data_IF_751465134363
#
_entry.id   IF_751465134363
#
_cell.length_a   1.000
_cell.length_b   1.000
_cell.length_c   1.000
_cell.angle_alpha   90.00
_cell.angle_beta   90.00
_cell.angle_gamma   90.00
#
_symmetry.space_group_name_H-M   'P 1'
#
loop_
_entity.id
_entity.type
_entity.pdbx_description
1 polymer ?
#
# COMPACT_ATOMS: atom_id res chain seq x y z
N UNK A 1 -71.93 -38.37 -26.65
CA UNK A 1 -71.53 -38.09 -25.05
C UNK A 1 -70.29 -38.59 -24.46
N UNK A 2 -69.81 -39.88 -24.51
CA UNK A 2 -69.04 -40.45 -23.79
C UNK A 2 -67.22 -40.32 -24.01
N UNK A 3 -67.16 -39.87 -25.40
CA UNK A 3 -65.62 -39.32 -25.53
C UNK A 3 -65.70 -37.81 -25.44
N UNK A 4 -66.58 -37.02 -25.30
CA UNK A 4 -65.78 -35.41 -24.81
C UNK A 4 -65.36 -35.72 -23.37
N UNK A 5 -65.77 -36.64 -22.68
CA UNK A 5 -65.40 -37.17 -21.07
C UNK A 5 -64.20 -37.40 -21.24
N UNK A 6 -63.48 -37.73 -21.66
CA UNK A 6 -62.43 -38.28 -21.86
C UNK A 6 -61.14 -37.50 -22.16
N UNK A 7 -61.23 -36.52 -23.06
CA UNK A 7 -60.40 -35.60 -23.42
C UNK A 7 -60.15 -34.62 -22.29
N UNK A 8 -61.35 -34.31 -21.39
CA UNK A 8 -61.34 -33.12 -20.82
C UNK A 8 -60.54 -33.56 -19.33
N UNK A 9 -60.36 -35.17 -19.14
CA UNK A 9 -59.74 -35.48 -18.11
C UNK A 9 -58.33 -35.71 -18.35
N UNK A 10 -57.57 -36.08 -19.64
CA UNK A 10 -56.03 -35.76 -20.29
C UNK A 10 -55.83 -34.42 -19.88
N UNK A 11 -56.56 -33.21 -19.81
CA UNK A 11 -56.03 -32.04 -19.52
C UNK A 11 -55.29 -31.32 -18.31
N UNK A 12 -55.83 -31.97 -17.45
CA UNK A 12 -55.66 -31.49 -16.05
C UNK A 12 -54.28 -32.40 -15.08
N UNK A 13 -53.60 -33.18 -16.00
CA UNK A 13 -52.24 -33.71 -15.12
C UNK A 13 -51.08 -33.09 -15.87
N UNK A 14 -51.27 -31.89 -16.17
CA UNK A 14 -49.74 -31.23 -16.65
C UNK A 14 -49.71 -30.18 -16.37
N UNK A 15 -50.17 -30.15 -15.02
CA UNK A 15 -49.81 -28.58 -14.02
C UNK A 15 -49.23 -28.79 -12.79
N UNK A 16 -48.30 -30.02 -12.39
CA UNK A 16 -48.51 -30.35 -11.30
C UNK A 16 -46.56 -30.53 -11.72
N UNK A 17 -45.96 -29.70 -12.21
CA UNK A 17 -44.53 -28.82 -12.04
C UNK A 17 -44.59 -28.40 -10.78
N UNK A 18 -44.66 -29.60 -9.52
CA UNK A 18 -43.76 -29.34 -8.43
C UNK A 18 -42.16 -28.68 -8.64
N UNK A 19 -41.68 -27.43 -8.75
CA UNK A 19 -40.68 -26.96 -8.49
C UNK A 19 -40.25 -27.40 -6.67
N UNK A 20 -39.40 -28.95 -6.74
CA UNK A 20 -39.24 -29.27 -5.70
C UNK A 20 -38.09 -28.75 -5.52
N UNK A 21 -37.54 -27.87 -5.23
CA UNK A 21 -36.29 -27.20 -4.78
C UNK A 21 -36.38 -27.04 -3.15
N UNK A 22 -35.63 -27.98 -2.64
CA UNK A 22 -35.45 -28.21 -0.95
C UNK A 22 -35.33 -27.17 -0.46
N UNK A 23 -35.89 -26.74 0.44
CA UNK A 23 -35.83 -25.43 1.01
C UNK A 23 -34.65 -25.30 1.62
N UNK A 24 -33.74 -26.43 1.93
CA UNK A 24 -32.45 -26.07 2.45
C UNK A 24 -31.47 -25.60 0.83
N UNK A 25 -31.84 -25.87 -0.03
CA UNK A 25 -30.99 -25.23 -1.73
C UNK A 25 -31.45 -24.31 -1.75
N UNK A 26 -32.71 -23.21 -1.37
CA UNK A 26 -32.95 -21.85 -1.78
C UNK A 26 -31.91 -21.32 -1.72
N UNK A 27 -30.92 -21.11 -1.36
CA UNK A 27 -30.22 -19.87 -0.66
C UNK A 27 -28.40 -20.54 -1.13
N UNK A 28 -27.95 -20.00 -1.69
CA UNK A 28 -26.56 -20.13 -2.27
C UNK A 28 -25.80 -19.21 -1.13
N UNK A 29 -24.93 -19.50 0.05
CA UNK A 29 -24.33 -19.03 0.59
C UNK A 29 -23.33 -18.15 0.01
N UNK A 30 -23.23 -17.01 -0.55
CA UNK A 30 -22.71 -16.66 -1.17
C UNK A 30 -21.27 -16.26 0.17
N UNK A 31 -20.26 -16.61 -0.27
CA UNK A 31 -19.20 -16.55 0.18
C UNK A 31 -18.93 -14.71 0.45
N UNK A 32 -18.72 -14.07 1.87
CA UNK A 32 -19.30 -12.65 2.09
C UNK A 32 -17.45 -12.11 1.31
N UNK A 33 -17.81 -10.90 0.61
CA UNK A 33 -16.38 -10.18 -0.06
C UNK A 33 -15.32 -10.18 0.73
N UNK A 34 -14.25 -10.69 0.34
CA UNK A 34 -13.00 -10.42 1.24
C UNK A 34 -12.03 -9.82 0.66
N UNK A 35 -11.75 -8.60 0.99
CA UNK A 35 -10.71 -7.51 0.77
C UNK A 35 -9.17 -8.42 0.88
N UNK A 36 -7.92 -8.90 0.45
CA UNK A 36 -6.70 -9.19 0.45
C UNK A 36 -6.55 -8.04 1.05
N UNK A 37 -5.29 -8.07 2.26
CA UNK A 37 -4.36 -6.78 3.06
C UNK A 37 -3.27 -6.49 2.27
N UNK A 38 -3.04 -5.39 2.58
CA UNK A 38 -1.82 -5.50 1.94
C UNK A 38 -0.80 -4.88 3.16
N UNK A 39 0.73 -5.22 3.30
CA UNK A 39 1.27 -4.63 4.33
C UNK A 39 2.11 -3.42 4.34
N UNK A 40 2.34 -2.14 5.07
CA UNK A 40 3.29 -1.43 4.59
C UNK A 40 4.44 -1.38 5.08
N UNK A 41 5.87 -1.38 5.26
CA UNK A 41 6.65 -1.45 5.91
C UNK A 41 7.77 0.32 5.79
N UNK A 42 7.74 1.22 6.68
CA UNK A 42 8.38 1.98 6.98
C UNK A 42 9.79 2.00 7.33
N UNK A 43 10.50 1.54 6.18
CA UNK A 43 12.40 1.34 6.59
C UNK A 43 13.30 2.65 7.02
N UNK A 44 12.99 2.96 8.10
CA UNK A 44 14.26 3.92 8.38
C UNK A 44 15.62 3.54 8.19
N UNK A 45 16.51 4.39 7.51
CA UNK A 45 17.67 3.93 7.05
C UNK A 45 18.82 5.20 6.96
N UNK A 46 20.14 4.83 6.15
CA UNK A 46 20.80 6.13 6.07
C UNK A 46 22.08 5.71 4.74
N UNK A 47 22.11 6.97 4.24
CA UNK A 47 23.66 6.66 3.12
C UNK A 47 25.05 6.11 4.21
N UNK A 48 24.85 6.35 5.69
CA UNK A 48 25.86 6.13 6.23
C UNK A 48 25.65 5.26 7.15
N UNK A 49 24.91 4.28 7.06
CA UNK A 49 24.38 3.17 8.23
C UNK A 49 25.22 1.94 7.39
N UNK A 50 26.43 1.92 8.02
CA UNK A 50 26.92 0.67 7.39
C UNK A 50 26.42 -0.89 7.24
N UNK A 51 25.15 -0.98 7.81
CA UNK A 51 24.11 -2.22 8.11
C UNK A 51 22.46 -2.20 7.98
N UNK A 52 22.45 -0.72 6.75
CA UNK A 52 21.10 -0.38 5.94
C UNK A 52 21.39 -1.37 4.98
N UNK A 53 22.32 -1.79 4.35
CA UNK A 53 21.96 -2.86 3.03
C UNK A 53 21.60 -3.87 3.37
N UNK A 54 22.06 -4.73 4.39
CA UNK A 54 21.58 -5.55 4.85
C UNK A 54 20.03 -5.63 5.25
N UNK A 55 19.36 -4.66 5.90
CA UNK A 55 17.93 -4.49 6.01
C UNK A 55 17.52 -4.05 4.69
N UNK A 56 17.70 -3.63 3.63
CA UNK A 56 17.29 -3.63 2.23
C UNK A 56 17.36 -4.79 1.98
N UNK A 57 18.38 -5.77 1.98
CA UNK A 57 18.06 -7.19 1.73
C UNK A 57 17.48 -7.85 2.20
N UNK A 58 16.89 -7.78 3.29
CA UNK A 58 16.04 -8.25 3.83
C UNK A 58 14.62 -7.97 3.46
N UNK A 59 14.51 -6.95 3.45
CA UNK A 59 13.12 -6.70 2.44
C UNK A 59 12.73 -6.82 1.32
N UNK A 60 13.64 -6.99 0.28
CA UNK A 60 13.60 -7.93 -0.75
C UNK A 60 13.62 -9.54 -0.59
N UNK A 61 13.58 -10.14 0.28
CA UNK A 61 13.69 -11.71 0.73
C UNK A 61 11.88 -11.77 0.79
N UNK A 62 11.88 -10.37 1.90
CA UNK A 62 10.51 -10.65 2.42
C UNK A 62 9.19 -10.21 1.31
N UNK A 63 9.69 -9.31 0.37
CA UNK A 63 9.21 -9.18 -1.02
C UNK A 63 9.41 -10.43 -2.13
N UNK A 64 10.17 -11.38 -1.62
CA UNK A 64 10.02 -12.14 -2.82
C UNK A 64 9.09 -13.57 -2.14
N UNK A 65 9.46 -13.85 -1.60
CA UNK A 65 7.94 -14.35 -0.52
C UNK A 65 6.68 -13.85 -0.44
N UNK A 66 6.24 -12.73 -0.73
CA UNK A 66 5.05 -12.29 -0.07
C UNK A 66 4.33 -11.13 -1.59
N UNK A 67 5.46 -11.00 -2.28
CA UNK A 67 5.37 -10.07 -3.36
C UNK A 67 5.17 -8.37 -2.96
N UNK A 68 5.33 -7.97 -4.19
CA UNK A 68 6.29 -6.90 -3.74
C UNK A 68 4.86 -5.70 -4.20
N UNK A 69 4.12 -6.37 -4.39
CA UNK A 69 2.83 -5.82 -4.72
C UNK A 69 1.98 -5.43 -3.50
N UNK A 70 2.08 -6.55 -2.57
CA UNK A 70 1.50 -7.01 -1.32
C UNK A 70 2.36 -6.75 0.33
N UNK A 71 3.33 -6.66 0.11
CA UNK A 71 4.66 -5.93 0.82
C UNK A 71 4.90 -4.86 0.40
N UNK A 72 4.48 -3.39 0.60
CA UNK A 72 4.89 -2.43 0.22
C UNK A 72 6.16 -2.25 1.24
N UNK A 73 6.99 -2.13 0.84
CA UNK A 73 8.58 -0.91 1.81
C UNK A 73 8.84 0.15 0.75
N UNK A 74 8.98 1.20 2.07
CA UNK A 74 9.19 2.92 2.02
C UNK A 74 10.55 2.95 2.19
N UNK A 75 11.47 3.35 1.97
CA UNK A 75 12.74 3.77 2.51
C UNK A 75 12.86 5.14 3.13
N UNK A 76 12.96 4.98 3.80
CA UNK A 76 12.78 6.69 5.12
C UNK A 76 14.49 7.13 4.98
N UNK A 77 14.57 7.60 4.41
CA UNK A 77 16.70 8.37 4.76
C UNK A 77 16.23 9.37 5.69
N UNK A 78 16.54 9.32 6.84
CA UNK A 78 16.62 10.13 7.90
C UNK A 78 17.65 10.22 8.86
N UNK A 79 17.20 10.90 9.81
CA UNK A 79 18.03 11.40 10.93
C UNK A 79 19.99 11.70 10.62
N UNK A 80 20.85 11.25 11.33
CA UNK A 80 21.99 11.95 11.42
C UNK A 80 22.76 10.45 10.43
N UNK A 81 22.35 9.53 9.89
CA UNK A 81 22.89 8.81 8.83
C UNK A 81 22.46 8.99 7.94
N UNK A 82 21.36 9.76 7.29
CA UNK A 82 20.89 9.80 6.22
C UNK A 82 21.88 11.52 5.30
N UNK A 83 21.61 11.79 4.43
CA UNK A 83 22.59 12.92 3.45
C UNK A 83 22.15 13.79 3.32
N UNK A 84 21.97 15.01 3.15
CA UNK A 84 21.09 16.08 2.67
C UNK A 84 22.33 16.13 1.22
N UNK A 85 21.32 16.43 0.09
CA UNK A 85 22.14 16.57 -1.43
C UNK A 85 22.87 17.72 -1.24
N UNK A 86 24.01 17.80 -2.11
CA UNK A 86 25.27 18.72 -1.85
C UNK A 86 25.51 19.08 -3.53
N UNK A 87 26.38 20.12 -4.30
CA UNK A 87 26.67 19.94 -5.58
C UNK A 87 28.07 18.61 -6.19
N UNK A 88 28.18 18.06 -4.74
CA UNK A 88 29.58 16.86 -5.25
C UNK A 88 28.22 15.51 -4.73
N UNK A 89 27.23 15.22 -4.13
CA UNK A 89 27.04 13.85 -4.87
C UNK A 89 25.46 14.06 -3.98
N UNK A 90 24.38 12.87 -4.43
CA UNK A 90 23.15 12.89 -3.96
C UNK A 90 22.82 12.37 -2.73
N UNK A 91 22.11 13.47 -2.14
CA UNK A 91 21.82 12.47 -0.32
C UNK A 91 20.29 12.54 -0.69
N UNK A 92 19.64 11.51 -0.15
CA UNK A 92 18.36 11.20 -0.10
C UNK A 92 17.69 11.60 1.34
N UNK A 93 18.27 12.12 2.28
CA UNK A 93 17.48 12.83 3.58
C UNK A 93 16.46 13.30 2.88
N UNK A 94 15.11 13.59 3.67
CA UNK A 94 13.82 14.15 2.97
C UNK A 94 13.52 14.79 4.47
N UNK A 95 13.10 16.07 4.77
CA UNK A 95 12.15 16.99 5.79
C UNK A 95 11.29 16.11 6.20
N UNK A 96 10.32 15.12 5.31
CA UNK A 96 8.98 14.64 5.94
C UNK A 96 9.69 13.38 6.13
N UNK A 97 11.47 12.39 5.87
CA UNK A 97 11.33 11.79 6.47
C UNK A 97 12.18 12.10 8.33
N UNK A 98 12.96 13.20 8.55
CA UNK A 98 12.94 13.07 9.45
C UNK A 98 11.85 13.88 10.47
N UNK A 99 10.55 14.25 10.09
CA UNK A 99 9.16 14.19 10.97
C UNK A 99 9.22 13.12 11.15
N UNK A 100 9.04 12.16 10.54
CA UNK A 100 8.70 10.77 10.94
C UNK A 100 9.60 10.29 11.85
N UNK A 101 10.70 10.81 11.04
CA UNK A 101 11.70 9.48 12.13
C UNK A 101 12.10 10.50 13.56
N UNK A 102 11.43 11.71 14.01
CA UNK A 102 11.05 12.20 15.49
C UNK A 102 9.93 11.93 15.97
N UNK A 103 9.11 11.82 15.23
CA UNK A 103 7.98 11.48 15.24
C UNK A 103 7.83 9.67 16.23
N UNK A 104 8.27 8.86 15.79
CA UNK A 104 8.11 7.23 16.29
C UNK A 104 9.56 7.29 16.98
N UNK A 105 10.30 8.35 17.28
CA UNK A 105 11.54 8.28 18.38
C UNK A 105 12.22 7.36 17.72
N UNK A 106 13.08 7.04 16.87
CA UNK A 106 13.54 6.21 16.18
C UNK A 106 15.31 6.41 16.91
N UNK A 107 15.36 5.39 17.86
CA UNK A 107 16.52 5.39 18.66
C UNK A 107 17.77 5.32 17.35
N UNK A 108 17.78 4.50 16.37
CA UNK A 108 19.15 4.10 15.01
C UNK A 108 18.19 3.47 14.47
N UNK A 109 19.46 3.75 13.20
CA UNK A 109 19.23 2.38 11.89
C UNK A 109 19.76 1.60 11.87
N UNK A 110 19.73 0.30 11.29
CA UNK A 110 18.37 0.57 10.79
C UNK A 110 17.21 -0.57 11.42
N UNK A 111 15.90 0.30 11.58
CA UNK A 111 14.77 0.05 12.41
C UNK A 111 13.65 0.19 10.94
N UNK A 112 12.23 -0.76 11.53
CA UNK A 112 11.28 -0.64 10.42
C UNK A 112 10.24 -0.59 11.42
N UNK A 113 9.17 0.04 11.13
CA UNK A 113 7.67 0.24 11.37
C UNK A 113 6.82 -0.37 10.75
N UNK A 114 6.02 -1.41 10.90
CA UNK A 114 4.75 -2.41 10.27
C UNK A 114 3.41 -1.46 10.17
N UNK A 115 2.75 -1.00 9.00
CA UNK A 115 1.73 -0.86 9.32
C UNK A 115 2.02 0.49 10.48
N UNK A 116 2.14 1.15 10.72
CA UNK A 116 1.99 2.07 12.05
C UNK A 116 1.45 1.50 13.04
N UNK A 117 1.32 0.10 13.15
CA UNK A 117 1.59 -0.66 14.55
C UNK A 117 2.79 -0.79 15.03
N UNK A 118 2.24 -0.50 16.36
CA UNK A 118 3.46 -0.57 17.28
C UNK A 118 4.69 0.38 17.36
N UNK A 119 6.21 0.14 17.64
CA UNK A 119 6.85 0.70 17.60
C UNK A 119 7.86 0.41 16.67
N UNK A 120 9.55 1.01 16.50
CA UNK A 120 10.03 0.58 15.65
C UNK A 120 10.55 -0.94 16.23
N UNK A 121 11.10 -1.84 15.10
CA UNK A 121 11.40 -2.78 15.25
C UNK A 121 12.73 -3.31 14.36
N UNK A 122 13.49 -4.07 14.76
CA UNK A 122 14.85 -4.42 14.47
C UNK A 122 15.09 -5.84 13.93
N UNK A 123 15.50 -5.52 12.43
CA UNK A 123 15.78 -6.34 11.30
C UNK A 123 14.76 -7.62 11.68
N UNK A 124 15.91 -8.24 12.57
CA UNK A 124 15.75 -9.67 13.09
C UNK A 124 14.09 -10.05 13.77
N UNK A 125 13.41 -8.80 13.72
CA UNK A 125 11.90 -9.04 14.35
C UNK A 125 11.06 -9.10 13.01
N UNK A 126 11.48 -8.18 12.05
CA UNK A 126 10.62 -8.22 10.59
C UNK A 126 9.99 -9.55 10.34
N UNK A 127 10.50 -10.72 9.93
CA UNK A 127 9.66 -11.54 9.38
C UNK A 127 8.59 -12.18 10.06
N UNK A 128 8.40 -12.41 11.26
CA UNK A 128 7.13 -12.15 12.01
C UNK A 128 6.21 -11.45 12.13
N UNK A 129 7.01 -10.21 12.03
CA UNK A 129 5.90 -9.01 12.12
C UNK A 129 5.26 -8.72 10.77
N UNK A 130 5.82 -9.46 9.83
CA UNK A 130 5.52 -9.50 8.05
C UNK A 130 3.87 -10.66 8.47
N UNK A 131 4.40 -11.37 8.63
CA UNK A 131 3.62 -12.39 9.15
C UNK A 131 2.05 -12.40 9.87
N UNK A 132 2.46 -11.36 10.73
CA UNK A 132 1.38 -10.87 11.71
C UNK A 132 0.75 -10.12 11.12
N UNK A 133 1.31 -9.35 10.39
CA UNK A 133 0.05 -7.98 9.69
C UNK A 133 -0.42 -8.70 8.32
N UNK A 134 -0.10 -9.47 8.01
CA UNK A 134 -0.67 -10.29 6.59
C UNK A 134 -2.36 -11.53 7.40
N UNK A 135 -1.72 -11.77 8.93
CA UNK A 135 -2.76 -12.43 9.66
C UNK A 135 -3.76 -11.81 10.00
N UNK A 136 -3.72 -10.21 9.83
CA UNK A 136 -5.28 -9.16 10.29
C UNK A 136 -6.01 -8.99 8.87
N UNK A 137 -6.98 -8.91 9.24
CA UNK A 137 -7.82 -8.69 8.58
C UNK A 137 -8.53 -7.15 8.35
N UNK A 138 -9.05 -6.91 6.70
CA UNK A 138 -9.16 -5.38 6.61
C UNK A 138 -10.61 -5.54 5.71
N UNK A 139 -11.27 -4.16 5.95
CA UNK A 139 -13.18 -4.37 5.37
C UNK A 139 -12.57 -3.21 4.60
N UNK A 140 -11.06 -2.32 4.21
CA UNK A 140 -10.78 -1.18 3.55
C UNK A 140 -9.90 -1.57 2.19
N UNK A 141 -11.10 -1.11 1.02
CA UNK A 141 -10.18 -1.61 -0.22
C UNK A 141 -9.57 0.19 -0.73
N UNK A 142 -8.60 -0.09 -1.34
CA UNK A 142 -8.33 1.03 -2.10
C UNK A 142 -7.41 0.80 -3.41
N UNK A 143 -8.30 1.34 -4.43
CA UNK A 143 -7.72 1.40 -6.19
C UNK A 143 -7.07 3.15 -6.10
N UNK A 144 -5.79 2.50 -6.94
CA UNK A 144 -5.15 3.66 -7.25
C UNK A 144 -4.77 4.21 -8.51
N UNK A 145 -4.71 4.98 -9.40
CA UNK A 145 -4.55 5.46 -11.38
C UNK A 145 -3.79 6.86 -10.97
N UNK A 146 -2.96 6.76 -11.52
CA UNK A 146 -2.19 8.18 -12.10
C UNK A 146 -1.94 8.07 -13.29
N UNK A 147 -2.05 9.14 -13.57
CA UNK A 147 -2.22 10.08 -15.15
C UNK A 147 -0.69 10.95 -15.36
N UNK A 148 0.06 10.78 -16.08
CA UNK A 148 1.11 11.75 -15.57
C UNK A 148 1.10 12.74 -17.10
N UNK A 149 1.39 13.98 -17.34
CA UNK A 149 1.90 14.81 -18.03
C UNK A 149 2.84 15.35 -18.42
N UNK A 150 3.76 14.95 -19.40
CA UNK A 150 4.93 15.47 -19.57
C UNK A 150 5.17 16.97 -19.81
N UNK A 151 4.80 17.55 -20.53
CA UNK A 151 4.46 19.05 -20.78
C UNK A 151 5.02 20.35 -19.08
N UNK A 152 4.24 19.60 -17.96
CA UNK A 152 4.23 20.51 -16.56
C UNK A 152 4.42 19.21 -16.06
N UNK A 153 5.27 18.50 -16.01
CA UNK A 153 5.31 17.17 -14.95
C UNK A 153 4.40 16.84 -13.69
N UNK A 154 3.06 17.10 -14.37
CA UNK A 154 2.02 16.71 -13.52
C UNK A 154 1.33 15.61 -13.46
N UNK A 155 1.53 15.23 -12.12
CA UNK A 155 0.76 13.67 -11.87
C UNK A 155 -0.97 13.98 -11.27
N UNK A 156 -2.34 13.69 -12.07
CA UNK A 156 -3.31 13.39 -11.63
C UNK A 156 -2.90 11.87 -10.83
N UNK A 157 -3.84 11.96 -9.75
CA UNK A 157 -3.94 10.86 -8.72
C UNK A 157 -5.40 10.55 -8.37
N UNK A 158 -6.18 9.60 -8.72
CA UNK A 158 -7.50 8.73 -8.51
C UNK A 158 -6.73 8.31 -7.25
N UNK A 159 -7.96 8.16 -6.43
CA UNK A 159 -7.95 7.16 -5.66
C UNK A 159 -9.42 7.10 -4.77
N UNK A 160 -9.70 5.69 -5.14
CA UNK A 160 -10.84 5.38 -4.82
C UNK A 160 -10.85 4.28 -3.84
N UNK A 161 -11.42 4.41 -2.84
CA UNK A 161 -11.44 4.05 -1.46
C UNK A 161 -13.22 3.23 -1.19
N UNK A 162 -13.43 2.35 -0.24
CA UNK A 162 -14.45 1.54 0.19
C UNK A 162 -14.05 0.87 1.36
N UNK A 163 -15.18 0.40 2.42
CA UNK A 163 -15.10 0.16 3.58
C UNK A 163 -16.41 -0.70 2.99
N UNK A 164 -16.54 -2.22 3.70
CA UNK A 164 -17.00 -3.24 3.42
C UNK A 164 -18.49 -3.43 4.23
N UNK A 165 -17.99 -2.71 6.10
CA UNK A 165 -19.08 -3.20 6.65
C UNK A 165 -19.57 -1.68 7.49
N UNK A 166 -18.56 -0.96 8.54
CA UNK A 166 -19.35 0.39 8.85
C UNK A 166 -18.49 1.34 8.68
N UNK A 167 -18.92 2.40 8.84
CA UNK A 167 -18.30 4.04 8.47
C UNK A 167 -16.90 4.03 9.65
N UNK A 168 -16.01 4.27 8.85
CA UNK A 168 -14.21 4.10 9.06
C UNK A 168 -13.93 5.87 9.25
N UNK A 169 -13.81 6.28 9.99
CA UNK A 169 -12.93 7.83 10.49
C UNK A 169 -11.36 7.22 10.14
N UNK A 170 -10.29 8.09 9.57
CA UNK A 170 -9.09 7.93 9.27
C UNK A 170 -8.36 9.08 8.38
N UNK A 171 -7.11 8.97 8.15
CA UNK A 171 -6.30 9.31 7.26
C UNK A 171 -5.84 8.78 5.96
N UNK A 172 -6.05 9.41 4.90
CA UNK A 172 -5.66 9.17 3.36
C UNK A 172 -3.91 9.64 3.14
N UNK A 173 -3.15 9.01 3.20
CA UNK A 173 -1.72 9.46 2.95
C UNK A 173 -1.36 9.10 1.46
N UNK A 174 -0.86 9.78 1.34
CA UNK A 174 -0.12 9.78 -0.49
C UNK A 174 1.59 10.08 0.06
N UNK A 175 2.03 9.04 -0.71
CA UNK A 175 3.80 8.93 -0.81
C UNK A 175 4.26 9.47 -2.53
N UNK A 176 4.87 10.07 -2.54
CA UNK A 176 5.78 9.89 -3.48
C UNK A 176 7.17 9.30 -3.10
N UNK A 177 7.34 7.86 -4.09
CA UNK A 177 8.42 6.82 -3.83
C UNK A 177 9.10 6.37 -5.37
N UNK A 178 10.69 6.78 -5.18
CA UNK A 178 11.54 7.07 -5.99
C UNK A 178 12.35 5.34 -6.06
N UNK A 179 12.30 4.96 -7.23
CA UNK A 179 13.16 3.62 -7.32
C UNK A 179 14.71 3.72 -8.05
N UNK A 180 15.77 3.58 -7.99
CA UNK A 180 16.88 3.25 -9.01
C UNK A 180 17.55 4.54 -9.02
N UNK A 181 18.25 4.89 -7.97
CA UNK A 181 18.53 6.44 -7.58
C UNK A 181 20.06 6.02 -6.77
N UNK A 182 20.91 6.23 -7.89
CA UNK A 182 22.38 6.00 -7.74
C UNK A 182 22.56 7.09 -6.73
N UNK A 183 23.18 6.62 -5.52
CA UNK A 183 24.21 7.33 -4.62
C UNK A 183 25.11 7.08 -3.49
N UNK A 184 25.70 7.46 -3.06
CA UNK A 184 27.02 6.95 -2.07
C UNK A 184 26.22 5.91 -1.29
N UNK A 185 26.41 4.83 -1.24
CA UNK A 185 26.58 4.48 0.00
C UNK A 185 27.63 3.05 1.21
N UNK A 186 27.55 3.73 2.18
CA UNK A 186 28.69 3.23 3.72
C UNK A 186 28.08 1.35 3.90
N UNK A 187 29.57 1.05 3.77
CA UNK A 187 29.51 -0.82 4.06
C UNK A 187 30.02 -0.57 5.17
N UNK A 188 30.91 -1.97 6.14
CA UNK A 188 31.71 -2.18 6.83
C UNK A 188 32.86 -2.28 6.21
N UNK A 189 33.67 -1.78 6.92
CA UNK A 189 35.29 -1.30 7.45
C UNK A 189 35.45 0.06 6.09
N UNK A 190 34.60 1.01 6.25
CA UNK A 190 34.27 2.42 5.87
C UNK A 190 34.66 2.38 4.29
N UNK A 191 34.00 1.01 4.11
CA UNK A 191 33.67 0.74 2.33
C UNK A 191 32.72 1.60 1.63
N UNK A 192 33.31 2.22 0.79
CA UNK A 192 32.13 3.83 0.36
C UNK A 192 32.10 3.04 -1.00
N UNK A 193 31.02 2.59 -1.55
CA UNK A 193 30.12 2.36 -2.86
C UNK A 193 29.23 4.12 -3.36
N UNK A 194 30.37 4.64 -4.26
CA UNK A 194 29.64 5.82 -4.59
C UNK A 194 28.71 5.51 -5.33
N UNK A 195 28.28 4.72 -6.00
CA UNK A 195 27.38 4.09 -7.69
C UNK A 195 26.36 2.94 -6.66
N UNK A 196 25.88 2.91 -5.49
CA UNK A 196 25.09 1.83 -4.75
C UNK A 196 23.41 2.04 -5.51
N UNK A 197 22.37 1.82 -5.93
CA UNK A 197 21.28 1.66 -6.26
C UNK A 197 20.07 1.46 -4.69
N UNK A 198 19.83 2.66 -4.61
CA UNK A 198 18.59 2.93 -4.04
C UNK A 198 17.02 2.71 -4.03
N UNK A 199 16.70 1.71 -3.75
CA UNK A 199 15.13 1.61 -3.72
C UNK A 199 14.57 1.80 -2.98
N UNK A 200 12.80 2.24 -3.25
CA UNK A 200 11.82 2.59 -2.63
C UNK A 200 11.83 3.70 -1.54
N UNK A 201 12.53 4.80 -2.21
CA UNK A 201 12.84 5.74 -1.77
C UNK A 201 11.89 6.60 -1.54
N UNK A 202 11.51 7.46 0.04
CA UNK A 202 10.47 8.15 0.15
C UNK A 202 11.00 9.85 -0.39
N UNK A 203 10.44 10.18 -1.03
CA UNK A 203 10.62 12.03 -1.55
C UNK A 203 9.78 12.59 -1.62
N UNK A 204 8.75 12.55 -0.80
CA UNK A 204 7.78 13.73 -0.87
C UNK A 204 6.52 13.16 0.07
N UNK A 205 5.60 13.58 0.80
CA UNK A 205 4.26 13.38 0.54
C UNK A 205 3.69 14.23 0.94
N UNK A 206 2.61 13.98 -0.51
CA UNK A 206 2.27 14.81 -1.49
C UNK A 206 0.84 15.58 -0.70
N UNK A 207 -0.01 15.13 -0.22
CA UNK A 207 -1.34 15.70 0.47
C UNK A 207 -0.90 15.92 2.22
N UNK A 208 0.58 16.36 2.52
CA UNK A 208 0.30 17.00 4.14
C UNK A 208 1.40 15.71 4.33
N UNK A 209 1.95 15.75 5.34
CA UNK A 209 3.26 14.85 6.25
C UNK A 209 2.55 13.89 7.36
N UNK A 210 0.72 13.75 7.45
CA UNK A 210 -0.03 13.10 8.07
C UNK A 210 -1.20 12.71 7.10
N UNK A 211 -1.20 12.92 6.04
CA UNK A 211 -2.30 12.81 4.98
C UNK A 211 -3.67 13.78 5.62
N UNK A 212 -4.95 13.75 4.72
CA UNK A 212 -6.13 14.19 4.75
C UNK A 212 -7.35 13.05 5.43
N UNK A 213 -7.48 14.03 6.03
CA UNK A 213 -8.71 13.50 7.12
C UNK A 213 -10.17 13.15 5.92
N UNK A 214 -10.68 11.40 6.47
CA UNK A 214 -11.49 11.42 5.55
C UNK A 214 -12.62 10.34 6.42
N UNK A 215 -13.87 10.31 6.32
CA UNK A 215 -15.26 9.15 6.77
C UNK A 215 -15.12 8.19 5.48
N UNK A 216 -14.85 7.15 5.38
CA UNK A 216 -15.58 6.20 4.71
C UNK A 216 -16.99 5.44 5.08
N UNK A 217 -18.06 5.78 4.08
CA UNK A 217 -18.95 5.52 4.94
C UNK A 217 -19.42 4.15 4.61
N UNK A 218 -20.21 3.14 5.16
CA UNK A 218 -19.88 1.79 4.72
C UNK A 218 -20.56 1.84 3.44
N UNK A 219 -20.07 0.43 2.47
CA UNK A 219 -20.40 -0.22 1.38
C UNK A 219 -20.33 1.50 -0.09
N UNK A 220 -20.08 2.64 0.77
CA UNK A 220 -20.09 3.53 -0.27
C UNK A 220 -19.35 3.92 -0.68
N UNK A 221 -18.18 4.01 -2.23
CA UNK A 221 -17.11 4.11 -2.66
C UNK A 221 -16.91 5.79 -2.73
N UNK A 222 -15.94 6.41 -2.25
CA UNK A 222 -15.14 7.33 -1.85
C UNK A 222 -13.93 7.80 -3.25
N UNK A 223 -14.55 8.54 -3.45
CA UNK A 223 -13.52 9.53 -4.54
C UNK A 223 -12.92 10.66 -4.40
N UNK A 224 -11.19 10.55 -4.24
CA UNK A 224 -10.19 11.60 -4.13
C UNK A 224 -9.67 11.51 -5.23
N UNK A 225 -9.60 12.93 -5.69
CA UNK A 225 -8.83 13.30 -6.92
C UNK A 225 -7.58 14.63 -5.86
N UNK A 226 -6.65 13.93 -6.57
CA UNK A 226 -5.16 14.58 -5.56
C UNK A 226 -4.09 15.09 -7.46
N UNK A 227 -4.19 16.60 -7.15
CA UNK A 227 -2.73 16.72 -8.35
C UNK A 227 -1.54 17.14 -7.36
N UNK A 228 -0.52 16.38 -8.29
CA UNK A 228 1.14 16.81 -7.82
C UNK A 228 1.92 17.22 -8.87
N UNK A 229 2.93 18.34 -8.96
CA UNK A 229 3.48 18.52 -9.87
C UNK A 229 4.73 18.11 -9.52
N UNK A 230 5.62 17.10 -9.96
CA UNK A 230 7.08 16.32 -9.58
C UNK A 230 8.19 17.27 -9.38
N UNK A 231 8.50 17.25 -8.45
CA UNK A 231 10.20 17.79 -8.12
C UNK A 231 11.18 17.56 -9.15
N UNK A 232 12.11 18.51 -9.34
CA UNK A 232 13.08 18.59 -10.37
C UNK A 232 13.70 17.43 -9.80
N UNK A 233 14.55 16.79 -10.93
CA UNK A 233 15.57 15.63 -10.91
C UNK A 233 15.02 14.25 -9.94
N UNK A 234 13.61 14.00 -10.16
CA UNK A 234 12.68 13.00 -10.23
C UNK A 234 12.52 12.43 -11.85
N UNK A 235 12.84 10.56 -11.52
CA UNK A 235 12.00 10.50 -12.77
C UNK A 235 11.11 9.85 -13.02
N UNK A 236 9.92 10.26 -13.42
CA UNK A 236 8.65 9.49 -13.85
C UNK A 236 8.22 8.26 -13.93
N UNK A 237 9.60 7.85 -14.77
CA UNK A 237 9.45 5.87 -15.44
C UNK A 237 9.78 4.95 -13.94
N UNK A 238 10.80 5.44 -13.08
CA UNK A 238 11.20 5.24 -11.69
C UNK A 238 10.51 5.70 -10.45
N UNK A 239 9.18 6.27 -10.55
CA UNK A 239 8.64 6.38 -9.73
C UNK A 239 7.24 6.64 -9.07
N UNK A 240 7.04 6.12 -7.58
CA UNK A 240 5.99 5.19 -7.73
C UNK A 240 4.84 6.19 -7.05
N UNK A 241 3.36 6.28 -6.65
CA UNK A 241 2.36 7.01 -5.90
C UNK A 241 2.25 5.71 -4.81
N UNK A 242 2.41 5.45 -3.66
CA UNK A 242 1.82 4.60 -2.57
C UNK A 242 0.99 5.81 -1.69
N UNK A 243 -0.52 4.68 -1.88
CA UNK A 243 -1.35 5.26 -1.19
C UNK A 243 -1.69 4.78 0.54
N UNK A 244 -2.06 5.00 1.19
CA UNK A 244 -2.77 4.04 2.96
C UNK A 244 -3.78 4.95 3.23
N UNK A 245 -4.49 4.57 3.51
CA UNK A 245 -5.42 4.72 4.89
C UNK A 245 -5.42 4.15 6.01
N UNK A 246 -5.11 5.37 7.28
CA UNK A 246 -4.86 4.85 8.48
C UNK A 246 -5.56 5.38 9.33
N UNK A 247 -5.69 4.79 10.73
CA UNK A 247 -5.91 5.64 12.05
C UNK A 247 -5.21 5.55 12.93
N UNK A 248 -5.87 5.02 14.54
CA UNK A 248 -5.32 4.83 15.64
C UNK A 248 -4.82 3.46 15.46
N UNK A 249 -5.74 2.75 14.89
CA UNK A 249 -5.35 1.17 15.01
C UNK A 249 -4.31 0.82 13.47
N UNK A 250 -3.41 2.03 13.38
CA UNK A 250 -2.64 1.80 12.31
C UNK A 250 -2.98 1.52 10.74
N UNK A 251 -2.29 1.34 9.92
CA UNK A 251 -2.66 1.20 8.75
C UNK A 251 -3.70 0.55 8.58
N UNK A 252 -4.94 0.40 7.76
CA UNK A 252 -6.05 -0.02 7.42
C UNK A 252 -5.91 -0.98 5.96
N UNK A 253 -5.01 -0.29 5.02
CA UNK A 253 -4.68 -0.70 3.82
C UNK A 253 -4.01 0.48 3.16
N UNK A 254 -2.60 -0.62 2.23
CA UNK A 254 -1.98 0.68 1.62
C UNK A 254 -2.09 -0.11 -0.07
N UNK A 255 -1.70 0.50 -1.23
CA UNK A 255 -1.80 0.50 -2.62
C UNK A 255 -0.45 1.56 -3.07
N UNK A 256 -0.04 0.31 -4.29
CA UNK A 256 1.37 1.81 -5.33
C UNK A 256 0.49 1.40 -6.20
N UNK A 257 0.88 2.44 -6.97
CA UNK A 257 0.91 2.54 -8.12
C UNK A 257 2.09 3.25 -9.29
N UNK A 258 2.44 2.58 -10.21
CA UNK A 258 3.69 3.52 -10.77
C UNK A 258 3.03 4.75 -11.69
N UNK A 259 3.85 5.60 -11.97
CA UNK A 259 3.26 7.31 -12.17
C UNK A 259 3.59 7.09 -13.66
N UNK A 260 3.95 6.12 -14.74
CA UNK A 260 4.05 6.10 -15.69
C UNK A 260 4.48 4.22 -15.81
N UNK A 261 3.25 3.75 -16.42
CA UNK A 261 3.06 2.59 -17.28
C UNK A 261 3.91 1.36 -17.98
N UNK A 262 5.15 0.97 -18.35
CA UNK A 262 5.51 1.05 -19.42
C UNK A 262 4.33 -0.58 -20.41
#
# INVERSE_FOLDING_TARGET
MKTLYVLLLAGITLLMGCDSIDSDHRFIEVPAATIQRNVLIEDFTGQRCIYCPQATEAISQLQATYGADKLIAVAIHAGPLALQTTPNFVGLRTEVGDTYYQHWAIPNVPKAIFDRHGGALPKEAWPGQVYEEFNRTTTVGIELKCQYTTTNQRVEIETDLMTLTNDIHGLLQLWLVEDGIVAPQLFPNNKLDKNYIHHHVLRAAINGNWGKALTLSAKQAHKELTTYTLPQGIKPDKAWIVAFFYNESGVLQVTRHKIIQQ
#
